data_IF_463763815706
#
_entry.id   IF_463763815706
#
_cell.length_a   1.000
_cell.length_b   1.000
_cell.length_c   1.000
_cell.angle_alpha   90.00
_cell.angle_beta   90.00
_cell.angle_gamma   90.00
#
_symmetry.space_group_name_H-M   'P 1'
#
loop_
_entity.id
_entity.type
_entity.pdbx_description
1 polymer ?
#
# COMPACT_ATOMS: atom_id res chain seq x y z
N UNK A 1 -7.94 25.22 0.41
CA UNK A 1 -7.41 23.74 0.64
C UNK A 1 -8.05 23.72 2.01
N UNK A 2 -6.32 23.95 2.94
CA UNK A 2 -6.42 23.63 4.66
C UNK A 2 -8.02 24.56 5.30
N UNK A 3 -8.56 25.63 4.31
CA UNK A 3 -9.63 26.22 5.18
C UNK A 3 -10.75 25.78 5.01
N UNK A 4 -10.52 24.45 4.46
CA UNK A 4 -11.84 23.43 4.24
C UNK A 4 -11.33 22.36 5.19
N UNK A 5 -10.34 22.21 6.69
CA UNK A 5 -10.04 21.42 6.88
C UNK A 5 -9.01 20.30 6.27
N UNK A 6 -8.90 20.29 5.12
CA UNK A 6 -8.52 18.91 4.34
C UNK A 6 -6.77 19.61 4.30
N UNK A 7 -6.09 18.45 4.66
CA UNK A 7 -4.67 18.32 4.76
C UNK A 7 -4.35 17.55 3.45
N UNK A 8 -3.80 18.56 2.98
CA UNK A 8 -3.21 17.99 1.08
C UNK A 8 -1.45 16.87 1.54
N UNK A 9 -1.61 15.37 1.20
CA UNK A 9 -0.49 14.72 1.25
C UNK A 9 0.18 14.32 -0.06
N UNK A 10 1.25 14.95 -0.15
CA UNK A 10 1.72 14.05 -1.70
C UNK A 10 2.17 13.12 -1.34
N UNK A 11 3.06 11.79 -2.19
CA UNK A 11 3.64 11.07 -1.77
C UNK A 11 5.18 11.56 -1.44
N UNK A 12 5.80 10.96 -0.59
CA UNK A 12 7.48 11.14 -0.08
C UNK A 12 8.43 11.32 -1.34
N UNK A 13 7.88 10.81 -2.48
CA UNK A 13 9.12 10.96 -3.38
C UNK A 13 9.80 11.93 -4.21
N UNK A 14 9.61 12.51 -3.90
CA UNK A 14 9.47 14.30 -4.89
C UNK A 14 11.19 14.35 -4.65
N UNK A 15 12.14 14.09 -4.22
CA UNK A 15 12.98 14.21 -3.99
C UNK A 15 14.42 13.42 -4.24
N UNK A 16 14.24 12.43 -5.04
CA UNK A 16 15.10 11.78 -5.66
C UNK A 16 15.71 10.55 -4.65
N UNK A 17 15.04 10.56 -3.59
CA UNK A 17 15.23 9.10 -2.66
C UNK A 17 15.22 8.01 -2.92
N UNK A 18 15.86 7.03 -2.64
CA UNK A 18 15.47 5.18 -3.31
C UNK A 18 14.81 5.12 -2.43
N UNK A 19 14.28 4.96 -0.79
CA UNK A 19 13.99 4.77 -0.22
C UNK A 19 12.81 5.37 0.59
N UNK A 20 11.29 5.53 1.25
CA UNK A 20 10.78 5.67 2.16
C UNK A 20 11.39 5.10 3.62
N UNK A 21 11.35 6.37 4.57
CA UNK A 21 11.22 6.14 5.86
C UNK A 21 10.67 5.67 6.36
N UNK A 22 10.50 5.06 7.20
CA UNK A 22 8.97 4.08 8.13
C UNK A 22 7.89 4.94 8.08
N UNK A 23 8.57 6.19 8.53
CA UNK A 23 6.89 7.37 8.81
C UNK A 23 6.16 7.30 6.99
N UNK A 24 7.36 7.66 6.55
CA UNK A 24 7.08 8.11 5.35
C UNK A 24 5.89 7.02 4.59
N UNK A 25 6.27 5.92 4.58
CA UNK A 25 5.79 4.60 4.29
C UNK A 25 4.08 4.40 4.60
N UNK A 26 3.61 4.60 6.15
CA UNK A 26 2.80 4.59 6.86
C UNK A 26 2.06 5.64 6.53
N UNK A 27 2.48 6.62 6.36
CA UNK A 27 1.50 7.88 5.57
C UNK A 27 1.28 7.82 3.81
N UNK A 28 2.02 7.18 3.08
CA UNK A 28 1.58 6.80 1.82
C UNK A 28 0.63 5.67 1.53
N UNK A 29 0.92 4.65 2.36
CA UNK A 29 -0.01 3.79 2.96
C UNK A 29 -1.17 4.06 3.21
N UNK A 30 -1.68 4.84 3.67
CA UNK A 30 -2.82 5.50 4.41
C UNK A 30 -3.43 5.82 3.34
N UNK A 31 -2.81 7.16 2.45
CA UNK A 31 -3.47 7.92 1.66
C UNK A 31 -3.50 6.79 0.15
N UNK A 32 -2.68 5.74 -0.05
CA UNK A 32 -3.38 4.95 -0.88
C UNK A 32 -4.73 3.97 -0.46
N UNK A 33 -4.46 4.23 0.72
CA UNK A 33 -6.43 3.61 1.40
C UNK A 33 -7.39 4.36 1.07
N UNK A 34 -7.18 5.21 1.01
CA UNK A 34 -7.69 6.57 1.12
C UNK A 34 -8.46 6.76 -0.83
N UNK A 35 -7.33 6.99 -1.55
CA UNK A 35 -7.22 6.97 -2.74
C UNK A 35 -8.55 6.00 -3.47
N UNK A 36 -8.04 4.79 -3.27
CA UNK A 36 -8.57 3.45 -3.88
C UNK A 36 -10.41 3.94 -3.90
N UNK A 37 -10.81 4.37 -2.86
CA UNK A 37 -12.16 4.81 -2.80
C UNK A 37 -12.83 5.97 -3.57
N UNK A 38 -12.09 7.33 -3.69
CA UNK A 38 -11.35 8.25 -4.21
C UNK A 38 -11.74 7.74 -6.26
N UNK A 39 -10.86 6.77 -6.21
CA UNK A 39 -10.29 6.43 -7.64
C UNK A 39 -11.87 5.14 -8.15
N UNK A 40 -12.54 4.60 -7.48
CA UNK A 40 -13.33 3.75 -7.41
C UNK A 40 -14.70 4.44 -7.88
N UNK A 41 -14.88 5.65 -7.07
CA UNK A 41 -16.11 6.70 -7.15
C UNK A 41 -15.57 7.63 -8.69
N UNK A 42 -14.78 7.94 -8.84
CA UNK A 42 -13.97 8.66 -9.96
C UNK A 42 -14.49 7.62 -11.49
N UNK A 43 -14.16 6.09 -11.04
CA UNK A 43 -14.36 5.08 -12.26
C UNK A 43 -16.01 4.80 -12.90
N UNK A 44 -17.07 5.20 -11.38
CA UNK A 44 -18.79 5.36 -11.78
C UNK A 44 -18.92 6.97 -12.39
N UNK A 45 -18.18 7.79 -12.03
CA UNK A 45 -18.47 8.91 -12.76
C UNK A 45 -18.12 8.89 -13.99
N UNK A 46 -16.82 8.43 -14.51
CA UNK A 46 -16.22 8.31 -15.91
C UNK A 46 -16.63 6.79 -16.72
N UNK A 47 -18.13 6.45 -16.38
CA UNK A 47 -18.95 5.66 -17.07
C UNK A 47 -19.39 6.35 -18.01
N UNK A 48 -19.51 7.88 -17.70
CA UNK A 48 -20.65 9.11 -18.18
C UNK A 48 -20.07 9.69 -19.76
N UNK A 49 -19.56 9.14 -20.81
CA UNK A 49 -19.05 9.80 -22.05
C UNK A 49 -18.57 10.92 -21.51
N UNK A 50 -19.59 11.83 -21.48
CA UNK A 50 -19.17 13.56 -21.65
C UNK A 50 -18.21 13.85 -20.24
N UNK A 51 -18.38 12.95 -18.82
CA UNK A 51 -17.51 13.59 -18.26
C UNK A 51 -16.29 11.97 -17.92
N UNK A 52 -15.56 11.55 -19.19
CA UNK A 52 -15.21 10.53 -19.53
C UNK A 52 -13.97 10.84 -20.07
N UNK A 53 -14.24 11.97 -21.17
CA UNK A 53 -13.83 12.60 -22.70
C UNK A 53 -13.07 14.10 -21.66
N UNK A 54 -12.29 14.88 -22.39
CA UNK A 54 -12.23 16.12 -22.47
C UNK A 54 -13.58 17.00 -22.21
N UNK A 55 -14.00 17.70 -21.04
CA UNK A 55 -14.45 19.05 -21.82
C UNK A 55 -14.55 20.23 -22.15
N UNK A 56 -15.75 20.68 -23.16
CA UNK A 56 -15.53 21.81 -23.51
C UNK A 56 -15.44 22.70 -22.65
N UNK A 57 -14.13 24.18 -22.52
CA UNK A 57 -14.36 25.09 -21.87
C UNK A 57 -15.41 25.98 -21.26
N UNK A 58 -16.72 25.68 -22.91
CA UNK A 58 -18.27 26.55 -22.27
C UNK A 58 -18.91 25.68 -21.35
N UNK A 59 -18.76 24.61 -21.46
CA UNK A 59 -19.34 23.51 -20.25
C UNK A 59 -19.10 24.12 -19.01
N UNK A 60 -17.66 24.69 -18.61
CA UNK A 60 -17.30 24.41 -17.40
C UNK A 60 -18.18 25.34 -16.32
N UNK A 61 -18.61 26.44 -16.95
CA UNK A 61 -19.66 27.11 -15.97
C UNK A 61 -21.25 25.93 -14.95
N UNK A 62 -21.15 24.87 -16.01
CA UNK A 62 -22.16 24.15 -15.63
C UNK A 62 -21.62 23.05 -14.76
N UNK A 63 -20.30 22.01 -14.87
CA UNK A 63 -20.03 20.99 -14.78
C UNK A 63 -20.43 20.55 -13.47
N UNK A 64 -20.74 21.41 -12.26
CA UNK A 64 -21.06 21.25 -10.76
C UNK A 64 -22.33 20.86 -11.53
N UNK A 65 -23.53 20.76 -11.89
CA UNK A 65 -24.73 20.75 -12.22
C UNK A 65 -24.81 19.26 -12.72
N UNK A 66 -23.68 19.36 -13.99
CA UNK A 66 -23.52 17.89 -14.72
C UNK A 66 -23.24 16.96 -13.48
N UNK A 67 -21.85 17.49 -13.03
CA UNK A 67 -21.53 15.64 -11.72
C UNK A 67 -22.45 16.02 -11.10
N UNK A 68 -23.80 16.73 -10.06
CA UNK A 68 -24.73 16.71 -9.55
C UNK A 68 -25.79 15.88 -10.16
N UNK A 69 -26.34 15.94 -10.86
CA UNK A 69 -26.87 15.00 -12.10
C UNK A 69 -26.27 13.74 -12.10
N UNK A 70 -25.31 13.30 -12.54
CA UNK A 70 -24.60 12.41 -12.76
C UNK A 70 -24.41 11.85 -11.08
N UNK A 71 -24.56 11.76 -10.46
CA UNK A 71 -23.82 11.18 -8.79
C UNK A 71 -24.99 11.02 -8.67
N UNK A 72 -26.64 11.92 -9.09
CA UNK A 72 -27.47 11.58 -8.24
C UNK A 72 -28.21 10.00 -8.93
N UNK A 73 -27.82 9.93 -10.07
CA UNK A 73 -28.27 9.06 -10.97
C UNK A 73 -27.17 7.96 -10.41
N UNK A 74 -26.25 7.64 -10.22
CA UNK A 74 -25.60 6.84 -10.09
C UNK A 74 -25.68 6.36 -8.07
N UNK A 75 -26.27 6.94 -7.38
CA UNK A 75 -26.84 6.99 -5.87
C UNK A 75 -28.06 6.43 -6.02
N UNK A 76 -29.01 6.70 -6.99
CA UNK A 76 -30.30 6.49 -7.37
C UNK A 76 -30.32 4.86 -7.75
N UNK A 77 -29.60 4.35 -8.72
CA UNK A 77 -29.31 2.82 -9.94
C UNK A 77 -28.32 2.00 -9.90
N UNK A 78 -27.07 2.32 -9.09
CA UNK A 78 -26.07 1.37 -8.62
C UNK A 78 -25.55 1.15 -7.27
N UNK A 79 -25.35 -0.16 -7.17
CA UNK A 79 -25.09 -0.69 -6.06
C UNK A 79 -24.05 0.40 -5.42
N UNK A 80 -24.04 0.35 -4.12
CA UNK A 80 -22.80 1.20 -3.37
C UNK A 80 -21.81 0.50 -3.31
N UNK A 81 -20.31 1.73 -3.56
CA UNK A 81 -19.24 1.00 -3.89
C UNK A 81 -18.85 0.35 -3.12
N UNK A 82 -19.04 0.27 -1.68
CA UNK A 82 -18.72 -0.93 -0.86
C UNK A 82 -19.91 -1.01 0.01
N UNK A 83 -20.35 -2.10 1.00
CA UNK A 83 -21.08 -1.96 1.78
C UNK A 83 -20.45 -2.12 3.24
N UNK A 84 -21.25 -1.10 3.98
CA UNK A 84 -20.11 -1.03 5.09
C UNK A 84 -20.68 -2.42 6.22
N UNK A 85 -19.29 -2.68 6.66
CA UNK A 85 -19.49 -3.57 7.36
C UNK A 85 -19.56 -3.14 8.65
N UNK A 86 -20.29 -3.22 9.99
CA UNK A 86 -20.54 -3.39 11.70
C UNK A 86 -18.47 -3.02 11.52
N UNK A 87 -17.78 -3.69 11.45
CA UNK A 87 -16.57 -3.95 11.68
C UNK A 87 -15.64 -2.80 11.12
N UNK A 88 -15.89 -1.97 9.60
CA UNK A 88 -15.56 -0.89 9.02
C UNK A 88 -15.06 0.05 10.22
N UNK A 89 -15.37 0.34 11.29
CA UNK A 89 -15.52 1.33 12.32
C UNK A 89 -14.38 0.99 13.14
N UNK A 90 -14.41 -0.09 13.37
CA UNK A 90 -13.58 -0.55 14.41
C UNK A 90 -11.96 -1.06 13.47
N UNK A 91 -12.43 -1.24 12.49
CA UNK A 91 -11.27 -1.62 11.26
C UNK A 91 -10.53 0.14 11.19
N UNK A 92 -11.36 0.79 10.88
CA UNK A 92 -10.44 2.37 10.62
C UNK A 92 -10.12 2.80 11.93
N UNK A 93 -10.52 2.46 12.99
CA UNK A 93 -10.02 2.84 14.70
C UNK A 93 -8.78 2.47 14.57
N UNK A 94 -8.46 1.21 14.30
CA UNK A 94 -7.44 0.02 14.54
C UNK A 94 -6.40 1.02 13.42
N UNK A 95 -6.38 0.93 12.04
CA UNK A 95 -5.29 1.81 11.37
C UNK A 95 -5.78 3.32 12.09
N UNK A 96 -5.86 4.00 12.60
CA UNK A 96 -5.31 5.19 13.19
C UNK A 96 -4.77 5.15 14.33
N UNK A 97 -4.83 3.96 15.61
CA UNK A 97 -3.84 4.19 16.14
C UNK A 97 -2.79 3.41 15.96
N UNK A 98 -2.55 1.53 14.69
CA UNK A 98 -1.64 1.94 14.58
C UNK A 98 -0.58 2.71 13.80
N UNK A 99 -0.98 3.43 13.13
CA UNK A 99 -0.12 4.88 12.56
C UNK A 99 0.41 5.97 13.39
N UNK A 100 -0.05 6.18 14.83
CA UNK A 100 0.22 6.50 15.61
C UNK A 100 1.30 5.44 16.63
N UNK A 101 1.68 4.16 16.17
CA UNK A 101 2.14 3.59 17.37
C UNK A 101 3.31 3.53 16.88
N UNK A 102 4.05 3.88 15.61
CA UNK A 102 5.23 3.92 15.49
C UNK A 102 6.38 3.89 15.96
N UNK A 103 6.19 4.77 16.77
CA UNK A 103 7.69 4.72 18.24
C UNK A 103 8.33 3.28 18.79
N UNK A 104 7.43 2.31 18.79
CA UNK A 104 7.68 1.01 19.11
C UNK A 104 8.57 0.25 18.42
N UNK A 105 8.47 -0.02 17.59
CA UNK A 105 9.75 -0.98 16.78
C UNK A 105 10.44 -0.39 16.50
N UNK A 106 11.37 1.45 15.65
CA UNK A 106 12.28 2.03 15.53
C UNK A 106 12.79 1.43 17.63
N UNK A 107 12.18 2.00 18.43
CA UNK A 107 12.45 1.71 19.48
C UNK A 107 13.12 0.71 20.16
N UNK A 108 11.85 -0.42 19.72
CA UNK A 108 12.40 -1.92 20.07
C UNK A 108 13.88 -2.05 19.55
N UNK A 109 13.91 -1.54 17.92
CA UNK A 109 15.42 -2.16 16.90
C UNK A 109 16.63 -1.34 17.90
N UNK A 110 16.45 0.34 18.32
CA UNK A 110 17.32 0.64 19.46
C UNK A 110 17.63 -0.10 20.31
N UNK A 111 16.61 -0.13 20.95
CA UNK A 111 16.38 -0.74 22.38
C UNK A 111 17.54 -2.03 22.18
N UNK A 112 17.16 -3.46 21.67
CA UNK A 112 17.46 -4.31 21.60
C UNK A 112 18.99 -4.60 20.88
N UNK A 113 19.65 -3.19 19.79
CA UNK A 113 20.51 -3.19 19.39
C UNK A 113 20.52 -3.82 17.64
N UNK A 114 19.47 -4.30 17.61
CA UNK A 114 18.68 -5.30 16.03
C UNK A 114 19.02 -4.21 14.90
N UNK A 115 19.34 -3.27 14.90
CA UNK A 115 19.61 -2.21 13.89
C UNK A 115 20.92 -3.18 13.14
N UNK A 116 21.19 -3.45 12.06
CA UNK A 116 21.61 -4.12 10.99
C UNK A 116 23.48 -3.52 11.60
N UNK A 117 23.87 -4.44 12.11
CA UNK A 117 26.07 -4.51 12.30
C UNK A 117 25.89 -4.62 11.04
N UNK A 118 26.46 -4.31 9.96
CA UNK A 118 26.88 -4.52 9.01
C UNK A 118 27.44 -6.59 9.12
N UNK A 119 26.70 -7.11 8.37
CA UNK A 119 27.53 -8.42 8.48
C UNK A 119 29.01 -8.22 7.68
N UNK A 120 29.79 -8.45 8.60
CA UNK A 120 31.35 -8.57 8.31
C UNK A 120 31.01 -9.89 7.45
N UNK A 121 31.06 -10.03 6.42
CA UNK A 121 31.50 -11.25 5.42
C UNK A 121 32.90 -11.85 5.62
N UNK A 122 33.00 -12.41 6.07
CA UNK A 122 34.32 -13.33 6.18
C UNK A 122 34.55 -14.27 5.06
N UNK A 123 35.49 -14.74 4.74
CA UNK A 123 35.99 -15.32 3.36
C UNK A 123 35.78 -16.46 4.67
N UNK A 124 35.05 -17.35 4.05
CA UNK A 124 34.86 -19.01 4.88
C UNK A 124 35.58 -19.75 3.49
N UNK A 125 36.71 -20.25 4.12
CA UNK A 125 37.60 -21.46 2.89
C UNK A 125 36.72 -22.87 3.05
N UNK A 126 37.13 -23.55 1.94
CA UNK A 126 35.94 -24.88 1.70
C UNK A 126 36.16 -25.56 2.90
N UNK A 127 37.36 -25.76 3.55
CA UNK A 127 37.47 -26.27 4.58
C UNK A 127 36.45 -26.06 6.39
N UNK A 128 36.47 -24.44 6.24
CA UNK A 128 35.20 -24.24 7.05
C UNK A 128 33.93 -24.45 7.05
N UNK A 129 33.94 -25.31 6.01
CA UNK A 129 32.25 -25.65 5.46
C UNK A 129 31.47 -25.56 6.98
N UNK A 130 30.33 -24.88 7.28
CA UNK A 130 29.63 -25.74 8.54
C UNK A 130 29.42 -27.15 8.75
N UNK A 131 29.97 -27.85 9.06
CA UNK A 131 29.34 -29.50 9.70
C UNK A 131 28.31 -30.24 9.64
N UNK A 132 27.32 -29.04 9.91
CA UNK A 132 25.60 -29.04 10.38
C UNK A 132 25.71 -28.63 8.84
N UNK A 133 25.75 -28.73 7.44
CA UNK A 133 24.97 -28.57 6.51
C UNK A 133 25.63 -29.76 5.90
N UNK A 134 24.68 -30.47 5.41
CA UNK A 134 24.29 -31.90 5.24
C UNK A 134 24.73 -31.68 3.74
N UNK A 135 25.88 -32.21 3.24
CA UNK A 135 26.51 -33.16 2.46
C UNK A 135 25.71 -34.34 1.67
N UNK A 136 25.11 -33.83 0.64
CA UNK A 136 23.95 -34.58 0.30
C UNK A 136 24.61 -35.31 -1.47
N UNK A 137 24.89 -36.64 -1.88
CA UNK A 137 25.27 -36.96 -2.74
C UNK A 137 24.06 -36.61 -3.62
N UNK A 138 24.74 -36.47 -5.18
CA UNK A 138 23.79 -35.86 -6.56
C UNK A 138 22.21 -37.62 -5.90
N UNK A 139 22.46 -38.95 -5.97
CA UNK A 139 21.63 -39.88 -5.36
C UNK A 139 20.80 -39.41 -4.61
N UNK A 140 21.41 -39.28 -3.47
CA UNK A 140 20.29 -38.80 -2.41
C UNK A 140 19.53 -37.48 -2.55
N UNK A 141 20.17 -36.44 -3.08
CA UNK A 141 19.05 -35.44 -3.83
C UNK A 141 18.20 -35.51 -4.34
N UNK A 142 18.10 -36.80 -5.75
CA UNK A 142 16.81 -37.25 -6.20
C UNK A 142 16.19 -37.94 -5.59
N UNK A 143 16.78 -38.76 -4.86
CA UNK A 143 15.82 -39.71 -3.84
C UNK A 143 14.74 -39.16 -2.90
N UNK A 144 15.19 -38.26 -1.97
CA UNK A 144 14.73 -37.59 -0.96
C UNK A 144 14.10 -36.02 -0.93
N UNK A 145 14.74 -35.09 -1.94
CA UNK A 145 14.18 -33.95 -2.24
C UNK A 145 13.47 -33.91 -3.61
N UNK A 146 14.09 -34.43 -4.61
CA UNK A 146 12.94 -34.10 -5.96
C UNK A 146 11.72 -35.66 -6.01
N UNK A 147 10.18 -34.82 -5.61
CA UNK A 147 9.24 -35.41 -6.06
C UNK A 147 8.94 -36.43 -7.41
N UNK A 148 9.74 -36.45 -8.18
CA UNK A 148 9.97 -37.22 -9.14
C UNK A 148 10.67 -38.44 -9.07
N UNK A 149 9.74 -39.40 -8.12
CA UNK A 149 10.00 -41.07 -8.44
C UNK A 149 9.25 -41.25 -9.71
N UNK A 150 9.64 -41.94 -11.10
CA UNK A 150 8.96 -42.42 -12.05
C UNK A 150 7.65 -43.50 -11.64
#
# INVERSE_FOLDING_TARGET
MEDLGLNVVFPPLLNGRQQFTSSATNQSQFVIKVRWVVEAANACIKQFKFLANTIPNSSLPHLEQYLSVVCSIINRYRPPIKNSSIDDAVIADQMISLRNQKKNFETFLQKNNLKKTSSKWEIIDHSDILHEFPIMSEDEIVNNITLDTP
#
